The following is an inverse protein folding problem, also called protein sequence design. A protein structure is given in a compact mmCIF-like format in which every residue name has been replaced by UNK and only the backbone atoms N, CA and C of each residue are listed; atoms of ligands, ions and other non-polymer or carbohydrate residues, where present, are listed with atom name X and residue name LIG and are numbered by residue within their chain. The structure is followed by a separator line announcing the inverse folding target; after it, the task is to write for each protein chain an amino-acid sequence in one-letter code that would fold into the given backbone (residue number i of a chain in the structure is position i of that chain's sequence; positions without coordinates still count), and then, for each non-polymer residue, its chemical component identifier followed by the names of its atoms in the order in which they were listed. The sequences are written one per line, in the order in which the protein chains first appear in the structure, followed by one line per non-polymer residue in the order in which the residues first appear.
data_IF_672196223189
#
_entry.id   IF_672196223189
#
_cell.length_a   1.000
_cell.length_b   1.000
_cell.length_c   1.000
_cell.angle_alpha   90.00
_cell.angle_beta   90.00
_cell.angle_gamma   90.00
#
_symmetry.space_group_name_H-M   'P 1'
#
loop_
_entity.id
_entity.type
_entity.pdbx_description
1 polymer ?
#
# COMPACT_ATOMS: atom_id res chain seq x y z
N UNK A 1 -7.86 3.52 -17.15
CA UNK A 1 -8.12 4.96 -16.80
C UNK A 1 -8.89 5.53 -17.41
N UNK A 2 -9.28 6.72 -17.61
CA UNK A 2 -10.55 7.45 -18.53
C UNK A 2 -9.80 8.92 -18.41
N UNK A 3 -10.63 9.55 -19.64
CA UNK A 3 -10.63 10.62 -19.91
C UNK A 3 -11.09 11.61 -18.48
N UNK A 4 -9.76 12.13 -18.04
CA UNK A 4 -9.94 13.32 -16.88
C UNK A 4 -9.08 12.82 -15.57
N UNK A 5 -9.13 11.77 -14.98
CA UNK A 5 -8.03 10.30 -14.77
C UNK A 5 -7.20 11.47 -14.41
N UNK A 6 -6.68 11.87 -12.66
CA UNK A 6 -5.08 11.34 -12.83
C UNK A 6 -4.43 10.49 -12.05
N UNK A 7 -3.57 10.20 -13.22
CA UNK A 7 -2.52 9.38 -13.24
C UNK A 7 -1.13 10.19 -12.65
N UNK A 8 -0.21 9.25 -11.68
CA UNK A 8 1.10 9.53 -11.03
C UNK A 8 1.50 8.58 -11.65
N UNK A 9 2.97 9.64 -12.30
CA UNK A 9 4.02 8.34 -12.58
C UNK A 9 5.16 8.42 -11.82
N UNK A 10 5.23 6.91 -11.32
CA UNK A 10 5.87 6.83 -10.10
C UNK A 10 7.25 6.13 -10.70
N UNK A 11 8.67 6.41 -10.04
CA UNK A 11 9.63 5.79 -10.66
C UNK A 11 9.96 4.47 -10.13
N UNK A 12 10.13 3.45 -10.70
CA UNK A 12 10.25 1.76 -10.64
C UNK A 12 11.36 1.71 -9.67
N UNK A 13 12.30 2.68 -8.61
CA UNK A 13 13.48 2.11 -8.06
C UNK A 13 13.07 2.49 -6.51
N UNK A 14 12.55 3.91 -6.48
CA UNK A 14 12.17 4.44 -5.71
C UNK A 14 10.62 4.35 -4.99
N UNK A 15 9.76 4.03 -5.83
CA UNK A 15 8.39 4.04 -5.59
C UNK A 15 7.81 5.29 -5.28
N UNK A 16 8.66 5.87 -5.73
CA UNK A 16 7.99 8.34 -5.64
C UNK A 16 7.52 8.29 -6.32
N UNK A 17 6.32 9.03 -6.48
CA UNK A 17 5.89 9.88 -7.85
C UNK A 17 6.46 11.36 -8.29
N UNK A 18 7.26 10.94 -9.42
CA UNK A 18 7.46 12.08 -9.99
C UNK A 18 7.16 13.07 -10.44
N UNK A 19 5.83 12.50 -11.34
CA UNK A 19 4.96 13.28 -11.56
C UNK A 19 3.41 13.43 -11.66
N UNK A 20 2.19 14.01 -11.85
CA UNK A 20 1.21 13.89 -11.56
C UNK A 20 0.64 14.28 -13.27
N UNK A 21 0.04 13.61 -14.21
CA UNK A 21 -0.81 13.81 -15.51
C UNK A 21 -2.39 13.69 -15.06
N UNK A 22 -3.10 14.09 -15.94
CA UNK A 22 -4.20 14.28 -16.20
C UNK A 22 -4.54 13.63 -17.56
N UNK A 23 -5.57 12.47 -17.73
CA UNK A 23 -5.97 12.00 -19.15
C UNK A 23 -6.69 12.81 -19.76
N UNK A 24 -6.06 13.13 -21.07
CA UNK A 24 -6.81 13.81 -21.71
C UNK A 24 -8.10 13.19 -22.94
N UNK A 25 -7.12 11.59 -23.34
CA UNK A 25 -7.72 10.29 -24.24
C UNK A 25 -7.43 9.28 -23.40
N UNK A 26 -8.04 7.86 -23.74
CA UNK A 26 -7.60 6.90 -23.26
C UNK A 26 -8.51 6.10 -25.02
N UNK A 27 -7.84 5.18 -25.37
CA UNK A 27 -7.75 4.42 -26.32
C UNK A 27 -7.32 3.10 -26.22
N UNK A 28 -8.09 2.07 -26.14
CA UNK A 28 -7.84 0.52 -26.11
C UNK A 28 -6.94 0.20 -28.29
N UNK A 29 -6.06 -0.60 -27.86
CA UNK A 29 -5.20 -0.58 -28.93
C UNK A 29 -5.50 -2.10 -29.16
N UNK A 30 -5.78 -3.09 -27.94
CA UNK A 30 -6.25 -4.64 -28.02
C UNK A 30 -6.26 -5.07 -26.91
N UNK A 31 -6.59 -6.28 -26.16
CA UNK A 31 -6.15 -6.91 -24.95
C UNK A 31 -5.53 -6.58 -23.92
N UNK A 32 -4.32 -6.21 -24.68
CA UNK A 32 -3.06 -6.04 -23.42
C UNK A 32 -2.59 -4.44 -23.65
N UNK A 33 -3.04 -3.34 -24.62
CA UNK A 33 -2.44 -2.27 -24.34
C UNK A 33 -3.54 -1.39 -24.38
N UNK A 34 -3.21 -0.02 -24.11
CA UNK A 34 -3.98 0.98 -23.90
C UNK A 34 -3.26 1.75 -24.04
N UNK A 35 -3.71 2.92 -24.98
CA UNK A 35 -2.99 4.05 -25.46
C UNK A 35 -3.83 5.72 -24.67
N UNK A 36 -2.75 6.02 -23.72
CA UNK A 36 -3.18 6.94 -22.97
C UNK A 36 -2.61 8.36 -23.45
N UNK A 37 -3.17 9.73 -23.65
CA UNK A 37 -2.83 10.35 -24.36
C UNK A 37 -3.15 12.18 -22.73
N UNK A 38 -2.17 12.72 -22.45
CA UNK A 38 -2.14 13.33 -21.59
C UNK A 38 -2.51 14.98 -21.83
N UNK A 39 -3.10 15.76 -20.98
CA UNK A 39 -3.24 17.49 -20.94
C UNK A 39 -1.60 17.79 -20.92
N UNK A 40 -0.75 17.51 -20.52
CA UNK A 40 0.27 18.06 -20.38
C UNK A 40 1.56 17.28 -21.43
N UNK A 41 2.07 17.46 -22.34
CA UNK A 41 3.57 16.78 -22.64
C UNK A 41 3.98 15.95 -21.46
N UNK A 42 4.87 15.02 -22.48
CA UNK A 42 5.28 13.82 -21.40
C UNK A 42 6.58 13.63 -21.78
N UNK A 43 7.18 14.37 -22.41
CA UNK A 43 8.96 14.39 -23.03
C UNK A 43 9.30 14.48 -21.59
N UNK A 44 10.53 13.95 -21.14
CA UNK A 44 11.11 14.16 -20.24
C UNK A 44 10.20 13.63 -18.65
N UNK A 45 9.54 13.54 -18.73
CA UNK A 45 8.26 13.26 -17.21
C UNK A 45 7.97 11.65 -17.41
N UNK A 46 8.23 11.44 -18.54
CA UNK A 46 8.02 9.34 -18.69
C UNK A 46 9.46 8.93 -18.70
N UNK A 47 10.62 7.75 -18.63
CA UNK A 47 10.99 6.77 -18.49
C UNK A 47 10.31 5.76 -18.64
N UNK A 48 10.67 4.44 -19.60
CA UNK A 48 10.69 3.29 -19.65
C UNK A 48 11.04 2.57 -18.64
N UNK A 49 9.98 1.75 -18.17
CA UNK A 49 9.82 1.09 -16.65
C UNK A 49 8.72 1.65 -15.30
N UNK A 50 8.63 3.07 -15.59
CA UNK A 50 7.94 4.20 -14.94
C UNK A 50 6.79 3.34 -14.70
N UNK A 51 6.26 3.43 -13.60
CA UNK A 51 5.18 2.74 -13.22
C UNK A 51 3.64 4.35 -13.48
N UNK A 52 2.20 3.48 -13.50
CA UNK A 52 1.32 4.52 -13.97
C UNK A 52 0.32 4.14 -13.15
N UNK A 53 0.17 4.89 -11.71
CA UNK A 53 -0.51 4.72 -10.62
C UNK A 53 -1.90 5.69 -11.24
N UNK A 54 -2.97 5.00 -11.08
CA UNK A 54 -4.53 5.61 -11.38
C UNK A 54 -5.13 6.28 -9.59
N UNK A 55 -4.57 7.39 -9.23
CA UNK A 55 -4.89 8.06 -8.66
C UNK A 55 -6.73 8.28 -8.21
N UNK A 56 -7.34 8.67 -9.34
CA UNK A 56 -8.61 8.30 -9.32
C UNK A 56 -9.53 7.92 -8.81
N UNK A 57 -8.82 6.68 -8.57
CA UNK A 57 -9.59 5.00 -8.61
C UNK A 57 -9.28 4.29 -6.79
N UNK A 58 -8.43 5.03 -6.56
CA UNK A 58 -8.13 4.75 -4.80
C UNK A 58 -9.29 4.84 -4.07
N UNK A 59 -10.02 4.17 -3.15
CA UNK A 59 -10.72 4.19 -2.48
C UNK A 59 -10.17 4.52 -1.02
N UNK A 60 -11.19 5.03 -0.15
CA UNK A 60 -11.11 5.03 1.22
C UNK A 60 -11.34 3.78 1.84
N UNK A 61 -10.31 3.10 2.87
CA UNK A 61 -10.83 1.82 3.52
C UNK A 61 -11.60 2.07 4.86
N UNK A 62 -12.56 1.50 5.23
CA UNK A 62 -13.19 1.33 6.72
C UNK A 62 -13.32 0.27 7.55
N UNK A 63 -12.15 -0.20 7.66
CA UNK A 63 -12.69 -2.23 7.98
C UNK A 63 -12.67 -1.82 9.77
N UNK A 64 -13.99 -2.38 9.85
CA UNK A 64 -14.56 -2.22 11.14
C UNK A 64 -14.97 -3.63 11.75
N UNK A 65 -14.78 -3.97 13.22
CA UNK A 65 -15.33 -5.13 13.93
C UNK A 65 -15.69 -6.03 12.97
N UNK A 66 -14.89 -6.56 12.52
CA UNK A 66 -14.52 -7.91 11.55
C UNK A 66 -13.80 -9.10 12.26
N UNK A 67 -14.23 -10.10 12.33
CA UNK A 67 -13.32 -11.21 12.83
C UNK A 67 -12.44 -12.07 11.61
N UNK A 68 -11.28 -12.05 11.25
CA UNK A 68 -10.63 -12.35 10.07
C UNK A 68 -9.73 -13.27 11.19
N UNK A 69 -10.08 -14.92 10.65
CA UNK A 69 -9.05 -16.33 11.03
C UNK A 69 -8.45 -17.31 10.47
N UNK A 70 -7.65 -17.87 10.61
CA UNK A 70 -7.22 -18.70 9.45
C UNK A 70 -7.02 -18.84 8.44
N UNK A 71 -6.74 -17.72 8.35
CA UNK A 71 -5.89 -17.04 6.95
C UNK A 71 -4.48 -17.86 6.57
N UNK A 72 -3.97 -18.45 5.67
CA UNK A 72 -2.99 -18.96 5.24
C UNK A 72 -1.78 -17.71 4.93
N UNK A 73 -1.75 -16.68 4.69
CA UNK A 73 -0.96 -15.61 4.55
C UNK A 73 -1.56 -14.51 5.62
N UNK A 74 -1.74 -13.36 5.21
CA UNK A 74 -2.34 -11.87 5.95
C UNK A 74 -3.55 -12.09 5.96
N UNK A 75 -4.18 -11.38 7.14
CA UNK A 75 -5.16 -10.97 7.03
C UNK A 75 -6.24 -10.29 6.01
N UNK A 76 -5.19 -9.08 6.16
CA UNK A 76 -5.31 -8.08 5.10
C UNK A 76 -4.09 -7.40 4.33
N UNK A 77 -4.31 -6.82 3.43
CA UNK A 77 -3.13 -6.37 2.39
C UNK A 77 -4.06 -4.52 2.28
N UNK A 78 -3.49 -3.70 2.45
CA UNK A 78 -3.95 -2.32 2.13
C UNK A 78 -2.43 -1.56 1.70
N UNK A 79 -3.10 -1.19 0.12
CA UNK A 79 -2.20 -0.22 -0.82
C UNK A 79 -3.26 0.61 -1.19
N UNK A 80 -3.62 1.89 -0.78
CA UNK A 80 -4.10 3.01 -1.08
C UNK A 80 -3.64 4.01 -0.39
N UNK A 81 -3.35 5.25 -1.05
CA UNK A 81 -2.98 6.75 -0.57
C UNK A 81 -4.17 7.48 0.04
N UNK A 82 -5.33 6.82 0.43
CA UNK A 82 -6.68 7.27 0.84
C UNK A 82 -6.89 7.11 2.26
N UNK A 83 -7.92 7.80 3.02
CA UNK A 83 -7.98 7.41 4.70
C UNK A 83 -8.18 6.09 4.53
N UNK A 84 -7.65 5.58 5.96
CA UNK A 84 -7.66 4.10 6.01
C UNK A 84 -7.53 4.13 7.36
N UNK A 85 -8.91 3.40 7.75
CA UNK A 85 -9.37 2.99 9.49
C UNK A 85 -9.22 1.25 9.56
N UNK A 86 -8.92 1.09 10.25
CA UNK A 86 -8.53 -0.32 10.34
C UNK A 86 -8.98 -0.40 12.36
N UNK A 87 -10.35 -0.76 12.83
CA UNK A 87 -10.67 -0.46 13.90
C UNK A 87 -11.85 -1.35 14.54
N UNK A 88 -11.56 -1.93 15.82
CA UNK A 88 -12.58 -2.68 16.43
C UNK A 88 -12.37 -4.42 15.96
N UNK A 89 -11.35 -4.43 15.11
CA UNK A 89 -11.29 -5.85 14.70
C UNK A 89 -10.83 -7.02 15.39
N UNK A 90 -10.91 -8.79 15.45
CA UNK A 90 -10.19 -9.50 15.82
C UNK A 90 -9.63 -9.97 14.33
N UNK A 91 -8.02 -10.55 14.44
CA UNK A 91 -7.14 -11.03 13.60
C UNK A 91 -6.57 -11.62 14.01
N UNK A 92 -6.55 -13.43 13.34
CA UNK A 92 -5.71 -14.30 14.00
C UNK A 92 -5.17 -14.67 12.36
N UNK A 93 -4.26 -14.44 11.77
CA UNK A 93 -3.48 -15.05 10.74
C UNK A 93 -2.18 -16.31 10.63
N UNK A 94 -1.81 -16.56 10.18
CA UNK A 94 -0.49 -17.45 9.88
C UNK A 94 0.45 -16.68 9.54
N UNK A 95 0.34 -15.85 8.77
CA UNK A 95 1.79 -14.57 8.58
C UNK A 95 1.05 -13.50 9.50
N UNK A 96 1.08 -12.15 8.76
CA UNK A 96 1.30 -10.44 9.74
C UNK A 96 -0.18 -10.38 9.32
N UNK A 97 -1.13 -9.97 10.42
CA UNK A 97 -2.06 -9.45 10.14
C UNK A 97 -3.00 -8.53 9.15
N UNK A 98 -1.66 -7.14 9.45
CA UNK A 98 -1.51 -6.23 8.51
C UNK A 98 -0.53 -6.15 7.53
N UNK A 99 -0.25 -6.19 6.13
CA UNK A 99 0.30 -5.65 5.57
C UNK A 99 0.61 -4.25 4.75
N UNK A 100 0.61 -3.44 4.58
CA UNK A 100 1.49 -2.69 3.63
C UNK A 100 2.41 -2.87 3.01
N UNK A 101 2.35 -2.56 1.61
CA UNK A 101 3.21 -3.16 0.65
C UNK A 101 3.29 -2.34 -0.59
N UNK A 102 4.40 -1.54 -1.30
CA UNK A 102 4.36 -1.48 -2.62
C UNK A 102 4.91 -2.17 -3.56
N UNK A 103 5.05 -2.28 -4.94
CA UNK A 103 5.27 -3.40 -5.46
C UNK A 103 5.48 -3.26 -6.76
N UNK A 104 6.10 -2.79 -7.75
CA UNK A 104 6.22 -2.63 -9.37
C UNK A 104 6.84 -3.62 -9.95
N UNK A 105 7.46 -4.43 -9.33
CA UNK A 105 8.04 -5.15 -10.35
C UNK A 105 7.64 -6.75 -10.50
N UNK A 106 6.54 -7.60 -9.54
CA UNK A 106 6.52 -8.74 -9.19
C UNK A 106 4.73 -8.64 -9.26
N UNK A 107 4.28 -7.76 -8.00
CA UNK A 107 2.71 -8.16 -8.09
C UNK A 107 1.96 -6.97 -8.77
N UNK A 108 2.65 -6.18 -8.55
CA UNK A 108 1.97 -4.45 -9.28
C UNK A 108 0.96 -3.68 -8.03
N UNK A 109 1.53 -4.35 -6.88
CA UNK A 109 0.30 -3.70 -6.10
C UNK A 109 1.20 -2.41 -5.04
N UNK A 110 0.58 -1.12 -6.36
CA UNK A 110 0.94 -0.05 -5.61
C UNK A 110 -0.18 0.77 -4.85
N UNK A 111 0.52 1.97 -4.46
CA UNK A 111 -0.33 3.07 -3.83
C UNK A 111 -0.09 3.06 -2.41
N UNK A 112 0.88 4.07 -1.98
CA UNK A 112 1.83 3.92 -0.81
C UNK A 112 0.39 4.80 0.12
N UNK A 113 0.36 4.11 1.27
CA UNK A 113 -0.70 4.50 2.07
C UNK A 113 -0.21 6.18 2.70
N UNK A 114 -1.23 6.97 3.19
CA UNK A 114 -0.96 8.26 3.39
C UNK A 114 -1.32 8.94 5.07
N UNK A 115 -2.37 8.15 5.36
CA UNK A 115 -3.52 8.08 6.37
C UNK A 115 -3.96 7.04 6.88
N UNK A 116 -3.55 6.65 7.80
CA UNK A 116 -4.10 5.31 8.65
C UNK A 116 -4.28 5.48 9.95
N UNK A 117 -5.10 5.26 10.20
CA UNK A 117 -5.35 4.89 11.60
C UNK A 117 -5.60 3.15 12.29
N UNK A 118 -4.71 2.67 12.56
CA UNK A 118 -5.14 1.35 13.41
C UNK A 118 -5.41 1.33 14.74
N UNK A 119 -6.67 1.06 15.39
CA UNK A 119 -7.02 0.94 16.93
C UNK A 119 -7.70 0.10 16.77
N UNK A 120 -7.43 -0.31 18.38
CA UNK A 120 -8.72 -0.98 19.18
C UNK A 120 -9.09 -2.03 18.80
N UNK A 121 -8.40 -3.03 18.43
CA UNK A 121 -7.92 -4.47 17.59
C UNK A 121 -7.08 -5.20 18.05
N UNK A 122 -7.95 -6.48 18.41
CA UNK A 122 -7.28 -7.46 18.68
C UNK A 122 -6.45 -8.34 18.07
N UNK A 123 -5.00 -8.54 18.22
CA UNK A 123 -4.36 -9.85 17.25
C UNK A 123 -3.73 -10.79 17.87
N UNK A 124 -4.33 -12.06 17.89
CA UNK A 124 -4.76 -13.03 18.96
C UNK A 124 -4.01 -14.28 17.98
N UNK A 125 -3.14 -14.85 18.60
CA UNK A 125 -2.48 -16.31 18.46
C UNK A 125 -2.25 -15.88 16.79
N UNK A 126 -1.86 -14.63 16.24
CA UNK A 126 -1.14 -14.64 14.86
C UNK A 126 0.48 -14.66 14.96
N UNK A 127 0.70 -15.04 13.72
CA UNK A 127 2.15 -15.49 13.39
C UNK A 127 2.47 -16.92 13.32
N UNK A 128 1.24 -17.61 13.45
CA UNK A 128 2.18 -19.15 13.66
C UNK A 128 2.46 -20.33 12.66
N UNK A 129 2.84 -19.48 11.76
CA UNK A 129 3.46 -20.00 10.44
C UNK A 129 4.82 -20.55 10.65
N UNK A 130 5.04 -20.19 11.51
CA UNK A 130 7.25 -20.47 12.07
C UNK A 130 7.34 -19.10 11.08
N UNK A 131 7.73 -18.91 10.04
CA UNK A 131 8.46 -17.70 9.85
C UNK A 131 8.15 -16.45 10.42
N UNK A 132 9.33 -15.45 10.18
CA UNK A 132 9.80 -14.54 10.92
C UNK A 132 9.08 -12.98 10.45
N UNK A 133 7.46 -12.91 9.98
CA UNK A 133 6.80 -12.04 10.48
C UNK A 133 6.15 -11.09 11.51
N UNK A 134 6.35 -9.80 11.39
CA UNK A 134 5.37 -9.28 12.36
C UNK A 134 4.37 -8.72 12.40
N UNK A 135 3.52 -8.83 13.02
CA UNK A 135 2.36 -8.55 13.43
C UNK A 135 1.65 -7.90 12.32
N UNK A 136 1.73 -6.49 12.42
CA UNK A 136 1.92 -5.33 11.09
C UNK A 136 3.42 -5.37 10.54
N UNK A 137 3.40 -5.46 9.39
CA UNK A 137 4.38 -5.37 8.71
C UNK A 137 3.97 -4.50 7.33
N UNK A 138 5.16 -3.25 7.84
CA UNK A 138 4.75 -2.15 6.65
C UNK A 138 6.37 -2.28 6.04
N UNK A 139 6.34 -2.51 4.44
CA UNK A 139 7.22 -3.39 3.70
C UNK A 139 7.57 -2.50 2.24
N UNK A 140 7.61 -1.80 1.63
CA UNK A 140 7.59 -1.45 0.11
C UNK A 140 9.02 -2.10 -0.45
N UNK A 141 8.75 -2.73 -1.28
CA UNK A 141 10.02 -3.08 -2.15
C UNK A 141 10.70 -2.05 -3.09
N UNK A 142 10.72 -1.21 -2.29
CA UNK A 142 12.00 0.18 -3.03
C UNK A 142 13.27 -0.36 -3.36
N UNK A 143 13.80 -0.71 -4.11
CA UNK A 143 15.07 -1.23 -4.61
C UNK A 143 16.05 0.30 -4.06
N UNK A 144 15.27 1.42 -4.19
CA UNK A 144 16.53 2.59 -3.51
C UNK A 144 15.63 3.50 -2.78
N UNK A 145 15.97 3.36 -1.40
CA UNK A 145 15.11 4.20 -0.25
C UNK A 145 15.71 5.77 -0.65
N UNK A 146 15.06 6.85 -0.42
CA UNK A 146 15.10 8.72 -0.52
C UNK A 146 15.77 8.84 0.70
N UNK A 147 16.58 8.87 1.05
CA UNK A 147 16.53 9.90 2.90
C UNK A 147 15.71 11.27 2.90
N UNK A 148 14.73 10.98 3.89
CA UNK A 148 14.30 12.62 3.76
C UNK A 148 12.34 11.99 3.33
N UNK A 149 12.79 10.79 2.47
CA UNK A 149 11.59 10.83 1.25
C UNK A 149 10.60 9.36 1.88
N UNK A 150 9.76 9.15 2.70
CA UNK A 150 9.37 7.84 3.12
C UNK A 150 8.67 7.71 2.14
N UNK A 151 8.14 6.43 1.96
CA UNK A 151 7.08 6.39 1.20
C UNK A 151 5.77 6.02 1.43
N UNK A 152 5.72 5.22 2.78
CA UNK A 152 4.54 5.41 3.55
C UNK A 152 4.71 6.18 4.03
N UNK A 153 3.33 7.22 5.04
CA UNK A 153 3.20 8.03 5.59
C UNK A 153 2.44 8.00 6.56
N UNK A 154 2.79 9.24 7.92
CA UNK A 154 1.44 9.23 8.90
C UNK A 154 0.38 8.13 9.18
N UNK A 155 0.87 7.13 10.08
CA UNK A 155 0.08 5.89 10.53
C UNK A 155 0.34 5.65 11.74
N UNK A 156 -0.94 5.84 12.60
CA UNK A 156 -1.14 6.04 14.00
C UNK A 156 -1.70 4.43 14.57
N UNK A 157 -0.78 4.00 15.13
CA UNK A 157 -1.36 2.65 16.05
C UNK A 157 -1.73 2.66 17.29
N UNK A 158 -2.87 2.65 17.35
CA UNK A 158 -2.93 2.93 19.49
C UNK A 158 -4.12 1.95 20.05
N UNK A 159 -4.23 1.68 21.15
CA UNK A 159 -5.58 0.91 21.63
C UNK A 159 -5.31 -0.75 21.43
N UNK A 160 -4.52 -1.15 20.70
CA UNK A 160 -4.18 -2.38 20.29
C UNK A 160 -4.41 -3.80 21.08
N UNK A 161 -4.63 -4.39 21.72
CA UNK A 161 -4.41 -5.99 22.33
C UNK A 161 -3.31 -6.82 21.16
N UNK A 162 -2.00 -7.07 21.80
CA UNK A 162 -1.58 -7.74 20.94
C UNK A 162 -1.35 -9.52 22.31
N UNK A 163 -1.52 -10.37 21.95
CA UNK A 163 -1.57 -11.79 21.92
C UNK A 163 -1.05 -12.90 21.13
N UNK A 164 0.16 -12.62 20.62
CA UNK A 164 1.56 -13.39 19.38
C UNK A 164 1.68 -14.31 19.85
N UNK A 165 2.15 -14.93 19.16
CA UNK A 165 3.16 -16.36 18.87
C UNK A 165 4.68 -15.82 18.67
N UNK A 166 5.19 -14.38 18.37
CA UNK A 166 5.94 -13.80 17.88
C UNK A 166 6.06 -12.57 18.57
N UNK A 167 7.18 -12.38 18.96
CA UNK A 167 7.26 -11.23 19.87
C UNK A 167 7.44 -9.43 18.90
N UNK A 168 7.77 -10.25 17.52
CA UNK A 168 7.98 -8.58 16.58
C UNK A 168 6.34 -8.27 16.59
N UNK A 169 5.83 -7.26 17.23
CA UNK A 169 4.49 -6.40 16.67
C UNK A 169 4.66 -5.83 15.40
N UNK A 170 5.72 -5.09 15.06
CA UNK A 170 5.99 -4.02 14.09
C UNK A 170 6.93 -4.63 13.48
N UNK A 171 7.20 -4.33 12.32
CA UNK A 171 8.35 -3.79 11.19
C UNK A 171 7.41 -2.78 10.57
N UNK A 172 8.73 -1.96 10.52
CA UNK A 172 8.46 -0.65 9.34
C UNK A 172 9.38 0.02 8.64
N UNK A 173 9.54 -0.14 7.20
CA UNK A 173 10.48 0.08 6.60
C UNK A 173 9.86 1.22 5.74
N UNK A 174 10.74 2.46 5.50
CA UNK A 174 10.67 3.65 4.98
C UNK A 174 9.12 4.59 5.11
N UNK A 175 9.37 4.68 6.36
CA UNK A 175 8.05 5.11 7.34
C UNK A 175 8.23 6.52 7.31
N UNK A 176 7.13 7.46 7.44
CA UNK A 176 7.10 9.12 7.56
C UNK A 176 5.89 8.97 8.83
N UNK A 177 6.35 9.63 10.15
CA UNK A 177 5.27 9.99 10.66
C UNK A 177 4.21 8.73 11.17
N UNK A 178 5.25 7.78 11.73
CA UNK A 178 4.42 6.66 13.00
C UNK A 178 4.58 7.25 14.27
N UNK A 179 3.46 6.81 14.61
CA UNK A 179 2.88 7.06 16.27
C UNK A 179 2.23 5.81 16.74
#
# INVERSE_FOLDING_TARGET
AGKGDEIDVVDAETLLTKHTLRVKKSERINAHYIRLTFTAPVEGRLTVGDGLENMSWYPELIFRNNVVRNNRARSILVSTPRKVVVEGNTFSSMMSAILFEGDMDHWYESGAVRDVTIRNNRFLDGTYGGADFPTIFINPHQKKEVPGHPYERNITIEGNLFRTFNEQLLRAKSVGGLI
#
